data_IF_713224817430
#
_entry.id   IF_713224817430
#
_cell.length_a   1.000
_cell.length_b   1.000
_cell.length_c   1.000
_cell.angle_alpha   90.00
_cell.angle_beta   90.00
_cell.angle_gamma   90.00
#
_symmetry.space_group_name_H-M   'P 1'
#
loop_
_entity.id
_entity.type
_entity.pdbx_description
1 polymer ?
#
# COMPACT_ATOMS: atom_id res chain seq x y z
N UNK A 1 0.26 2.22 -8.44
CA UNK A 1 0.53 3.39 -7.12
C UNK A 1 0.81 4.21 -7.91
N UNK A 2 1.11 4.64 -9.21
CA UNK A 2 0.84 5.94 -10.01
C UNK A 2 0.25 6.97 -9.61
N UNK A 3 -1.16 6.22 -9.97
CA UNK A 3 -2.35 7.30 -9.98
C UNK A 3 -2.71 8.00 -8.41
N UNK A 4 -3.19 7.08 -7.65
CA UNK A 4 -2.63 7.82 -5.90
C UNK A 4 -1.64 8.80 -6.02
N UNK A 5 -0.61 8.43 -6.46
CA UNK A 5 0.89 9.52 -6.28
C UNK A 5 0.31 10.47 -6.96
N UNK A 6 0.00 10.62 -7.81
CA UNK A 6 -0.44 11.83 -8.90
C UNK A 6 -1.68 12.96 -8.00
N UNK A 7 -2.79 12.15 -7.76
CA UNK A 7 -3.82 12.41 -6.93
C UNK A 7 -2.84 13.55 -5.34
N UNK A 8 -2.03 12.55 -4.56
CA UNK A 8 -1.70 13.51 -3.72
C UNK A 8 -0.92 14.55 -4.27
N UNK A 9 -0.02 14.29 -5.13
CA UNK A 9 0.81 15.78 -5.21
C UNK A 9 0.10 16.84 -5.62
N UNK A 10 -1.09 16.59 -6.74
CA UNK A 10 -2.08 17.36 -7.00
C UNK A 10 -2.69 18.26 -6.17
N UNK A 11 -3.50 17.21 -5.19
CA UNK A 11 -4.00 17.88 -3.69
C UNK A 11 -3.34 18.68 -2.84
N UNK A 12 -1.92 18.42 -2.76
CA UNK A 12 -1.09 19.09 -1.65
C UNK A 12 -0.42 20.11 -2.12
N UNK A 13 -1.08 21.57 -1.51
CA UNK A 13 -0.89 22.75 -1.79
C UNK A 13 0.76 23.00 -1.91
N UNK A 14 0.91 23.93 -2.94
CA UNK A 14 2.43 24.18 -3.34
C UNK A 14 3.51 22.82 -3.47
N UNK A 15 3.00 21.42 -3.36
CA UNK A 15 4.12 20.58 -3.64
C UNK A 15 3.72 20.46 -4.76
N UNK A 16 3.38 20.45 -5.72
CA UNK A 16 3.67 20.65 -7.36
C UNK A 16 4.92 21.41 -7.67
N UNK A 17 4.37 22.75 -7.21
CA UNK A 17 5.79 24.05 -7.76
C UNK A 17 7.17 23.43 -6.67
N UNK A 18 6.93 22.98 -5.16
CA UNK A 18 8.45 22.49 -4.76
C UNK A 18 8.86 21.28 -5.66
N UNK A 19 7.80 20.15 -6.46
CA UNK A 19 8.52 19.42 -7.28
C UNK A 19 9.56 19.39 -8.34
N UNK A 20 8.76 20.52 -9.20
CA UNK A 20 8.89 21.32 -10.39
C UNK A 20 10.36 21.95 -10.55
N UNK A 21 10.43 22.11 -9.05
CA UNK A 21 11.90 23.44 -8.51
C UNK A 21 12.77 22.14 -8.22
N UNK A 22 12.82 20.88 -8.64
CA UNK A 22 13.83 19.88 -8.51
C UNK A 22 15.05 19.88 -7.41
N UNK A 23 16.00 19.60 -7.72
CA UNK A 23 16.85 19.42 -6.63
C UNK A 23 16.24 18.53 -5.22
N UNK A 24 16.89 19.09 -3.98
CA UNK A 24 16.98 17.92 -3.15
C UNK A 24 15.78 17.77 -2.65
N UNK A 25 14.30 18.29 -2.61
CA UNK A 25 13.17 18.14 -2.26
C UNK A 25 12.65 16.69 -3.03
N UNK A 26 12.89 17.06 -4.13
CA UNK A 26 12.13 15.69 -5.49
C UNK A 26 13.09 14.56 -5.19
N UNK A 27 14.73 14.73 -5.29
CA UNK A 27 15.43 13.63 -4.72
C UNK A 27 15.10 12.69 -3.60
N UNK A 28 14.61 13.33 -2.38
CA UNK A 28 13.88 12.80 -1.30
C UNK A 28 12.76 12.67 -1.37
N UNK A 29 11.98 13.15 -2.16
CA UNK A 29 10.56 12.34 -2.31
C UNK A 29 10.90 10.81 -3.09
N UNK A 30 11.06 10.96 -4.33
CA UNK A 30 11.49 10.00 -4.80
C UNK A 30 12.09 8.69 -4.46
N UNK A 31 13.58 8.93 -3.27
CA UNK A 31 13.64 7.99 -2.81
C UNK A 31 12.81 7.67 -1.66
N UNK A 32 11.77 8.49 -0.85
CA UNK A 32 10.55 7.85 -0.13
C UNK A 32 9.92 7.05 -1.06
N UNK A 33 9.31 7.25 -1.73
CA UNK A 33 8.04 6.27 -2.57
C UNK A 33 9.19 5.16 -3.12
N UNK A 34 9.85 5.52 -3.71
CA UNK A 34 10.78 3.96 -4.37
C UNK A 34 11.34 2.91 -3.17
N UNK A 35 11.84 3.65 -1.90
CA UNK A 35 12.59 2.86 -1.02
C UNK A 35 11.32 1.65 0.13
N UNK A 36 10.14 3.01 0.38
CA UNK A 36 9.64 3.13 1.04
C UNK A 36 8.16 2.32 0.54
N UNK A 37 7.98 3.11 -0.46
CA UNK A 37 6.69 3.22 -1.14
C UNK A 37 6.23 2.04 -1.92
N UNK A 38 7.50 1.65 -2.95
CA UNK A 38 7.15 0.64 -3.92
C UNK A 38 7.53 -0.69 -3.14
N UNK A 39 7.93 -0.58 -1.78
CA UNK A 39 8.31 -2.19 -0.99
C UNK A 39 6.87 -2.29 -0.44
N UNK A 40 6.16 -1.43 0.46
CA UNK A 40 5.48 -1.58 1.32
C UNK A 40 4.44 -2.24 0.26
N UNK A 41 3.83 -1.15 -0.98
CA UNK A 41 2.67 -1.80 -1.67
C UNK A 41 3.25 -3.19 -2.47
N UNK A 42 4.30 -3.32 -2.96
CA UNK A 42 4.91 -4.92 -3.28
C UNK A 42 4.55 -5.50 -2.12
N UNK A 43 4.84 -5.67 -1.09
CA UNK A 43 4.56 -6.70 0.32
C UNK A 43 3.09 -6.96 0.43
N UNK A 44 2.39 -5.73 0.51
CA UNK A 44 1.47 -6.22 0.43
C UNK A 44 0.28 -6.85 -0.57
N UNK A 45 0.60 -6.50 -1.48
CA UNK A 45 0.09 -7.06 -3.13
C UNK A 45 0.31 -8.33 -3.12
N UNK A 46 1.50 -8.91 -2.40
CA UNK A 46 2.23 -10.42 -2.27
C UNK A 46 1.47 -10.79 -1.50
N UNK A 47 1.72 -10.47 -0.24
CA UNK A 47 0.63 -11.36 0.88
C UNK A 47 -0.37 -11.85 0.50
N UNK A 48 -1.43 -10.76 -0.08
CA UNK A 48 -2.77 -10.98 -0.41
C UNK A 48 -3.10 -11.75 -1.74
N UNK A 49 -2.08 -11.99 -2.84
CA UNK A 49 -1.85 -12.61 -3.67
C UNK A 49 -1.94 -13.89 -3.44
N UNK A 50 -1.21 -14.25 -2.82
CA UNK A 50 -0.70 -15.50 -2.18
C UNK A 50 -1.21 -15.71 -1.46
N UNK A 51 -2.55 -15.19 -0.43
CA UNK A 51 -3.72 -15.52 0.37
C UNK A 51 -4.60 -16.34 -0.41
N UNK A 52 -5.12 -15.58 -1.35
CA UNK A 52 -6.36 -15.51 -2.61
C UNK A 52 -5.61 -16.54 -3.31
N UNK A 53 -4.69 -16.74 -3.48
CA UNK A 53 -4.04 -18.21 -4.33
C UNK A 53 -4.18 -19.20 -3.90
N UNK A 54 -3.80 -19.56 -2.42
CA UNK A 54 -4.00 -20.15 -1.83
C UNK A 54 -5.43 -20.82 -0.98
N UNK A 55 -6.51 -19.70 -1.18
CA UNK A 55 -7.64 -20.00 -0.43
C UNK A 55 -8.91 -20.41 -1.92
N UNK A 56 -7.98 -20.50 -3.09
CA UNK A 56 -9.01 -20.71 -4.21
C UNK A 56 -8.46 -21.39 -5.06
N UNK A 57 -7.27 -22.27 -4.29
CA UNK A 57 -6.61 -23.62 -5.45
C UNK A 57 -7.68 -24.44 -5.70
N UNK A 58 -8.24 -24.88 -5.04
CA UNK A 58 -9.30 -25.95 -4.69
C UNK A 58 -10.95 -25.51 -5.24
N UNK A 59 -10.94 -24.78 -5.93
CA UNK A 59 -12.14 -23.74 -6.64
C UNK A 59 -13.30 -24.95 -7.06
N UNK A 60 -14.54 -24.47 -5.78
CA UNK A 60 -15.75 -25.14 -6.27
C UNK A 60 -16.51 -24.05 -7.12
N UNK A 61 -16.90 -23.78 -8.19
CA UNK A 61 -17.68 -22.48 -9.03
C UNK A 61 -18.83 -22.23 -8.36
N UNK A 62 -19.54 -22.91 -7.20
CA UNK A 62 -20.57 -22.60 -6.82
C UNK A 62 -20.51 -22.33 -5.29
N UNK A 63 -19.23 -21.78 -5.00
CA UNK A 63 -18.65 -21.13 -3.99
C UNK A 63 -19.01 -19.54 -4.09
N UNK A 64 -19.38 -18.95 -2.75
CA UNK A 64 -19.38 -17.23 -3.08
C UNK A 64 -18.30 -16.66 -2.71
N UNK A 65 -18.20 -15.60 -3.65
CA UNK A 65 -16.75 -14.79 -3.78
C UNK A 65 -16.24 -13.82 -2.55
N UNK A 66 -17.96 -13.93 -1.56
CA UNK A 66 -17.60 -12.79 -0.59
C UNK A 66 -16.16 -13.00 0.48
N UNK A 67 -16.68 -14.11 0.91
CA UNK A 67 -15.73 -14.62 2.13
C UNK A 67 -14.05 -14.80 1.82
N UNK A 68 -14.00 -14.83 0.47
CA UNK A 68 -12.09 -14.34 0.09
C UNK A 68 -12.20 -13.37 -0.46
N UNK A 69 -13.39 -12.38 -0.66
CA UNK A 69 -12.84 -10.66 -0.48
C UNK A 69 -12.74 -10.32 -0.02
N UNK A 70 -13.44 -10.52 1.51
CA UNK A 70 -13.04 -9.76 2.74
C UNK A 70 -11.53 -10.09 3.18
N UNK A 71 -11.46 -11.65 2.94
CA UNK A 71 -10.26 -12.13 3.52
C UNK A 71 -8.78 -11.33 2.85
N UNK A 72 -9.16 -10.80 1.38
CA UNK A 72 -8.14 -10.44 0.37
C UNK A 72 -8.18 -9.07 1.29
N UNK A 73 -9.11 -8.02 1.15
CA UNK A 73 -9.20 -6.75 2.41
C UNK A 73 -8.54 -6.83 3.99
N UNK A 74 -9.09 -7.93 4.49
CA UNK A 74 -8.56 -7.43 5.67
C UNK A 74 -6.47 -8.11 5.57
N UNK A 75 -6.38 -9.19 5.28
CA UNK A 75 -5.06 -9.47 4.78
C UNK A 75 -4.02 -8.09 4.02
N UNK A 76 -4.73 -7.28 2.78
CA UNK A 76 -4.41 -6.35 3.08
C UNK A 76 -3.85 -4.78 4.11
N UNK A 77 -5.02 -5.24 4.91
CA UNK A 77 -4.90 -3.97 5.99
C UNK A 77 -4.26 -4.67 6.87
N UNK A 78 -4.10 -5.68 7.30
CA UNK A 78 -3.44 -6.45 8.23
C UNK A 78 -1.65 -5.93 7.39
N UNK A 79 -1.42 -6.66 6.86
CA UNK A 79 -0.33 -6.62 6.16
C UNK A 79 0.47 -4.74 6.02
N UNK A 80 -0.12 -3.99 6.02
CA UNK A 80 -0.36 -2.96 5.40
C UNK A 80 0.11 -2.15 6.95
N UNK A 81 -0.58 -2.29 8.16
CA UNK A 81 -0.38 -1.99 9.34
C UNK A 81 0.88 -2.12 10.08
N UNK A 82 0.64 -3.99 10.15
CA UNK A 82 2.02 -4.77 10.51
C UNK A 82 3.22 -4.35 9.79
N UNK A 83 3.21 -4.02 8.79
CA UNK A 83 5.05 -3.02 8.09
C UNK A 83 5.21 -1.89 8.41
N UNK A 84 3.88 -0.91 8.69
CA UNK A 84 4.20 0.24 9.25
C UNK A 84 4.80 0.60 10.94
N UNK A 85 4.72 -0.92 11.50
CA UNK A 85 4.61 -1.04 12.71
C UNK A 85 6.18 -1.59 12.76
N UNK A 86 6.54 -2.48 11.91
CA UNK A 86 7.69 -2.57 11.71
C UNK A 86 8.95 -1.96 11.44
N UNK A 87 8.49 -1.20 10.17
CA UNK A 87 9.23 -0.45 9.63
C UNK A 87 9.82 0.84 10.60
N UNK A 88 8.65 1.08 11.45
CA UNK A 88 8.82 2.42 12.51
C UNK A 88 9.89 2.07 13.37
N UNK A 89 9.52 0.68 14.19
CA UNK A 89 10.39 -0.11 15.21
C UNK A 89 11.42 -0.32 14.88
N UNK A 90 11.81 -0.72 13.56
CA UNK A 90 13.35 -1.18 13.11
C UNK A 90 14.04 0.41 12.52
N UNK A 91 13.65 1.33 12.08
CA UNK A 91 14.04 2.66 12.18
C UNK A 91 14.70 3.38 13.13
N UNK A 92 13.75 2.84 14.48
CA UNK A 92 14.39 3.45 15.76
C UNK A 92 15.59 2.48 16.03
N UNK A 93 15.53 1.47 15.83
CA UNK A 93 16.78 0.40 16.48
C UNK A 93 17.78 0.83 15.57
N UNK A 94 17.84 0.82 14.48
CA UNK A 94 18.86 0.69 12.77
C UNK A 94 18.93 2.38 12.45
N UNK A 95 18.33 3.51 12.75
CA UNK A 95 18.42 4.49 12.39
C UNK A 95 18.55 5.52 13.41
N UNK A 96 18.02 5.46 14.26
CA UNK A 96 18.15 6.57 16.16
C UNK A 96 16.76 6.93 15.54
N UNK A 97 15.97 6.54 14.84
CA UNK A 97 14.88 7.21 14.26
C UNK A 97 13.41 7.87 15.78
N UNK A 98 12.68 8.41 15.75
CA UNK A 98 12.21 8.75 17.36
C UNK A 98 12.93 8.93 18.46
N UNK A 99 14.67 9.64 18.40
CA UNK A 99 15.25 9.28 19.61
C UNK A 99 15.50 8.20 19.69
N UNK A 100 15.41 7.04 19.01
CA UNK A 100 16.17 5.70 19.14
C UNK A 100 14.90 4.62 19.71
N UNK A 101 13.78 5.32 20.47
CA UNK A 101 12.49 5.01 21.39
C UNK A 101 11.69 3.99 20.27
N UNK A 102 11.71 2.41 20.37
CA UNK A 102 10.41 1.99 19.81
C UNK A 102 9.11 2.28 20.40
N UNK A 103 8.94 2.36 21.64
CA UNK A 103 7.73 2.95 22.14
C UNK A 103 7.44 4.70 21.50
N UNK A 104 8.42 5.71 21.54
CA UNK A 104 7.79 6.69 20.98
C UNK A 104 7.45 6.07 19.40
N UNK A 105 8.17 5.40 18.51
CA UNK A 105 7.98 4.96 17.26
C UNK A 105 6.78 4.76 17.47
N UNK A 106 5.89 3.64 17.72
CA UNK A 106 4.47 2.82 18.41
C UNK A 106 3.31 4.12 18.23
N UNK A 107 4.33 4.83 19.00
CA UNK A 107 2.87 6.05 19.67
C UNK A 107 2.74 6.79 18.01
N UNK A 108 3.53 6.63 17.34
CA UNK A 108 2.97 7.41 15.95
C UNK A 108 2.71 7.07 14.77
N UNK A 109 2.76 5.53 14.86
CA UNK A 109 1.82 4.90 13.93
C UNK A 109 0.44 5.23 13.65
N UNK A 110 0.03 4.65 15.09
CA UNK A 110 -1.45 5.41 15.01
C UNK A 110 -2.20 6.34 14.40
N UNK A 111 -1.60 7.14 14.52
CA UNK A 111 -1.87 8.95 13.59
C UNK A 111 -1.30 9.01 12.49
N UNK A 112 -0.08 7.99 12.25
CA UNK A 112 0.48 8.19 10.32
C UNK A 112 -0.84 7.48 10.20
N UNK A 113 -1.25 6.16 10.11
CA UNK A 113 -2.94 5.45 9.36
C UNK A 113 -3.58 6.16 9.60
N UNK A 114 -4.12 6.98 10.56
CA UNK A 114 -5.21 7.32 10.88
C UNK A 114 -5.27 8.65 9.25
N UNK A 115 -4.35 9.20 9.31
CA UNK A 115 -3.88 10.07 8.43
C UNK A 115 -3.99 9.79 7.00
N UNK A 116 -3.21 8.57 6.73
CA UNK A 116 -3.31 7.82 5.62
C UNK A 116 -4.84 7.27 5.28
N UNK A 117 -5.91 7.10 6.32
CA UNK A 117 -7.13 7.03 5.81
C UNK A 117 -8.10 7.75 5.43
N UNK A 118 -7.58 9.30 5.80
CA UNK A 118 -7.99 10.21 5.02
C UNK A 118 -6.81 10.98 4.02
N UNK A 119 -6.16 10.12 3.19
CA UNK A 119 -5.08 10.46 2.27
C UNK A 119 -4.31 12.14 2.78
N UNK A 120 -4.07 11.75 3.64
CA UNK A 120 -3.19 13.66 4.14
C UNK A 120 -1.83 13.39 4.20
N UNK A 121 -1.24 11.97 4.04
CA UNK A 121 0.26 11.80 4.13
C UNK A 121 0.72 10.61 3.23
N UNK A 122 1.72 10.61 2.68
CA UNK A 122 2.47 9.87 1.68
C UNK A 122 2.24 8.26 1.76
N UNK A 123 1.92 7.85 2.96
CA UNK A 123 1.39 6.54 3.35
C UNK A 123 -0.14 6.03 2.91
N UNK A 124 -0.99 7.21 3.05
CA UNK A 124 -2.13 7.15 2.31
C UNK A 124 -1.88 6.80 0.81
N UNK A 125 -1.21 7.47 0.07
CA UNK A 125 -0.99 6.99 -1.44
C UNK A 125 -0.34 5.47 -1.41
N UNK A 126 0.14 4.82 -0.57
CA UNK A 126 0.63 3.46 -0.86
C UNK A 126 -0.49 2.62 -0.06
N UNK A 127 -1.44 3.37 0.98
CA UNK A 127 -2.86 2.25 1.18
C UNK A 127 -4.16 2.23 -0.01
N UNK A 128 -4.12 3.22 -0.75
CA UNK A 128 -4.99 3.53 -1.82
C UNK A 128 -4.29 3.03 -3.29
N UNK A 129 -2.89 2.72 -3.31
CA UNK A 129 -2.12 2.01 -4.31
C UNK A 129 -2.63 0.18 -4.13
N UNK A 130 -2.65 -0.01 -2.73
CA UNK A 130 -2.74 -1.91 -2.70
C UNK A 130 -4.41 -1.64 -2.93
N UNK A 131 -5.26 -0.87 -2.56
CA UNK A 131 -6.82 -1.44 -2.82
C UNK A 131 -7.07 -1.48 -3.99
N UNK A 132 -6.32 -0.01 -4.96
CA UNK A 132 -6.52 0.25 -6.74
C UNK A 132 -6.10 -1.03 -7.50
N UNK A 133 -5.14 -1.79 -7.10
CA UNK A 133 -4.51 -3.25 -7.67
C UNK A 133 -5.40 -4.22 -7.68
N UNK A 134 -6.64 -4.44 -7.01
CA UNK A 134 -7.59 -5.44 -7.35
C UNK A 134 -8.52 -4.75 -8.44
N UNK A 135 -8.57 -3.86 -9.30
CA UNK A 135 -9.25 -3.23 -10.29
C UNK A 135 -8.67 -4.07 -11.33
N UNK A 136 -7.21 -4.14 -11.40
CA UNK A 136 -6.55 -4.49 -12.95
C UNK A 136 -6.97 -5.68 -12.94
N UNK A 137 -6.58 -6.62 -11.40
CA UNK A 137 -7.02 -8.53 -10.95
C UNK A 137 -7.96 -8.88 -11.43
N UNK A 138 -9.16 -8.24 -11.08
CA UNK A 138 -10.63 -8.72 -10.90
C UNK A 138 -11.54 -8.18 -12.64
N UNK A 139 -10.91 -7.25 -13.06
CA UNK A 139 -10.73 -7.27 -14.65
C UNK A 139 -10.44 -8.40 -15.36
N UNK A 140 -10.72 -9.50 -15.30
CA UNK A 140 -10.48 -10.82 -16.05
C UNK A 140 -11.76 -10.55 -17.22
N UNK A 141 -11.08 -9.63 -18.19
CA UNK A 141 -11.57 -9.22 -19.58
C UNK A 141 -12.71 -10.60 -19.80
N UNK A 142 -14.05 -10.25 -19.82
CA UNK A 142 -15.07 -11.63 -20.56
C UNK A 142 -14.58 -12.42 -21.19
N UNK A 143 -14.00 -12.02 -22.38
CA UNK A 143 -13.35 -12.70 -23.63
C UNK A 143 -12.50 -13.88 -23.51
N UNK A 144 -11.93 -14.39 -22.29
CA UNK A 144 -10.84 -15.12 -22.03
C UNK A 144 -12.13 -16.64 -21.54
N UNK A 145 -13.30 -16.07 -21.68
CA UNK A 145 -14.39 -17.34 -21.39
C UNK A 145 -14.80 -18.00 -22.94
N UNK A 146 -14.08 -17.74 -23.82
CA UNK A 146 -15.11 -18.25 -25.10
C UNK A 146 -14.08 -20.34 -24.97
N UNK A 147 -15.21 -20.93 -24.70
CA UNK A 147 -14.73 -22.49 -25.02
C UNK A 147 -14.21 -22.54 -26.35
N UNK A 148 -12.84 -22.99 -26.37
CA UNK A 148 -12.33 -23.69 -27.36
C UNK A 148 -13.20 -24.30 -28.41
N UNK A 149 -12.71 -24.33 -29.83
CA UNK A 149 -12.36 -25.00 -30.88
C UNK A 149 -12.03 -25.91 -30.39
#
# INVERSE_FOLDING_TARGET
>A
MALPLVFYVGLTPGFVGLLLGGGPALSRFMRQVVTNGVLVVFAVNYVAFFLYASATARDDPARSPVPVLALDVLARLATFFGLHILIYALSADWFGSFGGSRATALRVVAPTLARSAFFENISGVYLYATLVGRVSNAVEIPWQRVPGM
#
